data_IF_028258512582
#
_entry.id   IF_028258512582
#
_cell.length_a   1.000
_cell.length_b   1.000
_cell.length_c   1.000
_cell.angle_alpha   90.00
_cell.angle_beta   90.00
_cell.angle_gamma   90.00
#
_symmetry.space_group_name_H-M   'P 1'
#
loop_
_entity.id
_entity.type
_entity.pdbx_description
1 polymer ?
#
# COMPACT_ATOMS: atom_id res chain seq x y z
N UNK A 1 -17.85 -5.46 -1.57
CA UNK A 1 -18.53 -4.87 -0.41
C UNK A 1 -17.45 -5.17 1.10
N UNK A 2 -17.04 -4.51 2.14
CA UNK A 2 -16.79 -5.03 3.45
C UNK A 2 -17.46 -6.09 3.52
N UNK A 3 -18.68 -6.43 3.63
CA UNK A 3 -19.06 -7.91 3.93
C UNK A 3 -18.78 -8.76 2.63
N UNK A 4 -18.80 -8.43 1.52
CA UNK A 4 -18.21 -9.54 0.53
C UNK A 4 -16.74 -9.91 1.37
N UNK A 5 -16.05 -9.16 1.12
CA UNK A 5 -14.78 -9.25 1.68
C UNK A 5 -14.15 -10.15 3.18
N UNK A 6 -15.57 -9.68 3.86
CA UNK A 6 -15.71 -10.82 5.17
C UNK A 6 -15.84 -11.86 5.07
N UNK A 7 -16.62 -12.06 3.99
CA UNK A 7 -17.23 -13.29 3.66
C UNK A 7 -16.03 -14.08 2.58
N UNK A 8 -15.44 -13.81 2.47
CA UNK A 8 -14.40 -14.12 1.30
C UNK A 8 -13.19 -14.49 1.91
N UNK A 9 -12.56 -14.14 3.53
CA UNK A 9 -11.61 -14.00 4.52
C UNK A 9 -12.24 -15.30 5.18
N UNK A 10 -13.44 -15.59 5.51
CA UNK A 10 -14.57 -16.30 6.46
C UNK A 10 -14.00 -17.96 5.10
N UNK A 11 -14.53 -17.40 4.48
CA UNK A 11 -14.49 -18.64 3.24
C UNK A 11 -12.80 -18.88 3.37
N UNK A 12 -11.92 -18.76 3.02
CA UNK A 12 -10.95 -18.77 2.94
C UNK A 12 -10.18 -19.94 4.61
N UNK A 13 -10.50 -18.83 5.54
CA UNK A 13 -10.34 -19.70 7.05
C UNK A 13 -10.75 -21.15 7.20
N UNK A 14 -12.05 -21.13 6.25
CA UNK A 14 -12.79 -22.52 6.64
C UNK A 14 -12.16 -23.69 5.59
N UNK A 15 -11.76 -23.34 4.40
CA UNK A 15 -10.93 -24.09 3.72
C UNK A 15 -9.21 -24.78 4.13
N UNK A 16 -8.65 -23.56 5.63
CA UNK A 16 -7.34 -23.88 5.41
C UNK A 16 -6.48 -22.78 4.54
N UNK A 17 -6.71 -22.22 4.16
CA UNK A 17 -6.06 -21.34 3.24
C UNK A 17 -5.54 -19.93 4.26
N UNK A 18 -4.48 -19.75 3.79
CA UNK A 18 -3.36 -18.73 4.67
C UNK A 18 -4.53 -17.45 4.43
N UNK A 19 -3.54 -16.15 4.05
CA UNK A 19 -4.14 -15.02 4.67
C UNK A 19 -4.75 -14.44 3.42
N UNK A 20 -5.83 -13.62 3.35
CA UNK A 20 -6.35 -12.84 2.23
C UNK A 20 -5.61 -11.30 1.98
N UNK A 21 -5.18 -10.88 1.19
CA UNK A 21 -4.53 -9.31 0.49
C UNK A 21 -5.90 -8.99 -0.40
N UNK A 22 -6.93 -7.90 0.80
CA UNK A 22 -7.74 -6.83 -0.12
C UNK A 22 -6.82 -5.90 -0.60
N UNK A 23 -6.66 -5.37 -1.44
CA UNK A 23 -6.38 -3.91 -1.86
C UNK A 23 -7.11 -3.36 -2.38
N UNK A 24 -6.99 -1.58 -1.83
CA UNK A 24 -7.65 -0.61 -2.16
C UNK A 24 -6.91 0.22 -3.28
N UNK A 25 -7.41 0.60 -3.78
CA UNK A 25 -6.64 1.95 -4.71
C UNK A 25 -7.14 3.22 -3.95
N UNK A 26 -6.17 3.88 -4.12
CA UNK A 26 -6.47 5.26 -3.71
C UNK A 26 -7.35 6.18 -4.35
N UNK A 27 -7.85 7.01 -3.72
CA UNK A 27 -8.77 7.74 -4.42
C UNK A 27 -8.78 8.90 -5.41
N UNK A 28 -7.42 9.53 -4.98
CA UNK A 28 -6.51 10.37 -5.74
C UNK A 28 -5.13 10.13 -5.59
N UNK A 29 -4.59 9.64 -6.47
CA UNK A 29 -3.11 9.05 -6.75
C UNK A 29 -2.63 10.36 -7.70
N UNK A 30 -1.34 9.07 -7.84
CA UNK A 30 -0.26 10.68 -8.95
C UNK A 30 -0.16 9.72 -10.34
N UNK A 31 -0.15 10.69 -11.30
CA UNK A 31 0.13 9.32 -12.52
C UNK A 31 1.38 8.37 -12.74
N UNK A 32 0.86 7.61 -13.13
CA UNK A 32 1.67 6.06 -13.15
C UNK A 32 3.17 6.34 -13.80
N UNK A 33 3.21 7.17 -15.31
CA UNK A 33 4.34 7.14 -15.59
C UNK A 33 5.06 8.62 -14.60
N UNK A 34 4.62 9.06 -13.73
CA UNK A 34 5.42 9.83 -12.58
C UNK A 34 6.06 9.15 -11.98
N UNK A 35 5.41 8.73 -11.58
CA UNK A 35 5.92 7.93 -9.91
C UNK A 35 6.88 7.06 -10.32
N UNK A 36 6.59 6.25 -11.75
CA UNK A 36 7.54 5.30 -12.73
C UNK A 36 8.93 5.55 -12.93
N UNK A 37 8.84 6.81 -13.37
CA UNK A 37 9.82 7.91 -13.30
C UNK A 37 10.99 7.95 -12.05
N UNK A 38 10.17 8.52 -11.08
CA UNK A 38 11.03 8.94 -9.95
C UNK A 38 11.53 7.67 -9.64
N UNK A 39 10.95 6.51 -9.21
CA UNK A 39 11.26 4.87 -9.14
C UNK A 39 12.21 4.51 -9.36
N UNK A 40 12.39 4.36 -11.09
CA UNK A 40 13.93 4.34 -11.61
C UNK A 40 14.73 4.96 -11.39
N UNK A 41 14.48 6.59 -10.99
CA UNK A 41 15.58 7.57 -10.89
C UNK A 41 16.34 7.50 -9.30
N UNK A 42 15.51 6.89 -8.39
CA UNK A 42 15.78 6.73 -6.92
C UNK A 42 16.34 5.06 -7.39
N UNK A 43 15.93 4.07 -7.73
CA UNK A 43 16.83 2.84 -7.87
C UNK A 43 18.33 3.12 -8.68
N UNK A 44 18.96 4.37 -9.41
CA UNK A 44 19.88 4.61 -10.27
C UNK A 44 20.24 5.45 -9.26
N UNK A 45 19.87 6.11 -8.20
CA UNK A 45 20.86 6.89 -7.07
C UNK A 45 21.41 5.62 -5.90
N UNK A 46 19.86 4.58 -5.55
CA UNK A 46 20.31 3.54 -4.46
C UNK A 46 21.75 2.74 -4.65
N UNK A 47 21.49 2.41 -6.59
CA UNK A 47 22.93 1.59 -6.91
C UNK A 47 23.92 2.27 -6.78
N UNK A 48 24.16 3.59 -7.08
CA UNK A 48 25.29 4.34 -7.58
C UNK A 48 25.89 4.52 -5.53
N UNK A 49 25.16 5.28 -5.18
CA UNK A 49 25.42 5.25 -3.79
C UNK A 49 25.52 3.78 -3.18
N UNK A 50 25.72 2.49 -3.44
CA UNK A 50 26.24 1.34 -2.74
C UNK A 50 24.76 0.76 -1.59
N UNK A 51 23.72 1.46 -1.65
CA UNK A 51 22.42 1.41 -0.84
C UNK A 51 21.72 0.15 -1.11
N UNK A 52 21.40 -0.92 -0.05
CA UNK A 52 20.86 -2.50 -0.75
C UNK A 52 20.08 -2.87 0.81
N UNK A 53 19.87 -4.23 0.18
CA UNK A 53 18.60 -4.72 1.30
C UNK A 53 17.54 -3.89 1.88
N UNK A 54 18.10 -4.45 3.60
CA UNK A 54 17.11 -3.34 4.39
C UNK A 54 16.94 -1.71 4.16
N UNK A 55 17.83 -1.19 4.20
CA UNK A 55 18.50 0.35 3.81
C UNK A 55 17.72 0.38 2.13
N UNK A 56 17.45 -0.41 1.66
CA UNK A 56 16.61 -0.24 -0.10
C UNK A 56 15.24 0.78 0.28
N UNK A 57 14.11 -0.01 1.18
CA UNK A 57 13.26 0.85 0.95
C UNK A 57 13.17 1.72 2.03
N UNK A 58 13.71 2.04 3.12
CA UNK A 58 13.54 3.39 3.59
C UNK A 58 14.66 4.66 2.12
N UNK A 59 15.31 4.18 1.90
CA UNK A 59 16.35 5.30 0.53
C UNK A 59 15.06 5.63 -0.26
N UNK A 60 14.15 4.35 -0.96
CA UNK A 60 13.75 5.02 -2.03
C UNK A 60 12.79 5.46 -1.33
N UNK A 61 11.84 5.11 -0.36
CA UNK A 61 10.96 6.05 -0.10
C UNK A 61 11.12 7.68 0.11
N UNK A 62 12.34 7.91 0.80
CA UNK A 62 12.86 9.32 1.07
C UNK A 62 13.16 9.73 -0.34
N UNK A 63 13.74 9.38 -1.02
CA UNK A 63 13.98 10.09 -2.48
C UNK A 63 13.21 10.01 -2.90
N UNK A 64 11.62 9.47 -3.40
CA UNK A 64 10.36 9.70 -3.69
C UNK A 64 9.59 10.71 -3.30
N UNK A 65 9.56 11.26 -1.87
CA UNK A 65 9.01 12.41 -1.33
C UNK A 65 10.30 13.83 -1.53
N UNK A 66 11.31 13.74 -1.55
CA UNK A 66 12.41 14.71 -2.32
C UNK A 66 12.03 15.04 -3.65
N UNK A 67 11.61 14.03 -4.78
CA UNK A 67 11.63 14.09 -6.06
C UNK A 67 10.33 14.66 -6.16
N UNK A 68 9.36 14.76 -5.57
CA UNK A 68 7.75 14.60 -5.85
C UNK A 68 7.69 16.19 -5.09
N UNK A 69 8.57 16.81 -4.24
CA UNK A 69 8.03 18.21 -3.54
C UNK A 69 7.00 17.75 -2.20
N UNK A 70 7.41 16.04 -1.73
CA UNK A 70 6.26 15.81 -0.84
C UNK A 70 5.14 15.14 -1.52
N UNK A 71 4.83 15.47 -2.43
CA UNK A 71 3.44 14.61 -2.90
C UNK A 71 3.39 13.28 -2.78
N UNK A 72 4.42 12.64 -2.84
CA UNK A 72 4.30 10.96 -3.02
C UNK A 72 4.17 10.72 -1.35
N UNK A 73 4.50 11.69 -0.18
CA UNK A 73 3.73 11.31 0.97
C UNK A 73 2.33 12.05 1.37
N UNK A 74 1.89 13.11 0.53
CA UNK A 74 0.69 13.10 0.99
C UNK A 74 -0.10 12.36 0.25
N UNK A 75 0.23 11.71 -0.80
CA UNK A 75 -0.72 10.54 -1.68
C UNK A 75 -0.93 9.17 -0.39
N UNK A 76 0.74 9.04 -0.16
CA UNK A 76 0.77 7.89 1.32
C UNK A 76 0.09 8.13 2.50
N UNK A 77 -0.65 9.42 2.69
CA UNK A 77 -0.91 9.40 4.09
C UNK A 77 -2.57 9.32 3.93
N UNK A 78 -3.18 9.59 2.47
CA UNK A 78 -4.34 9.47 2.05
C UNK A 78 -4.55 8.28 1.81
N UNK A 79 -3.59 6.96 0.62
CA UNK A 79 -3.79 5.63 1.22
C UNK A 79 -4.09 5.16 2.37
N UNK A 80 -3.38 5.37 3.40
CA UNK A 80 -3.10 4.63 5.15
C UNK A 80 -4.22 5.09 5.62
N UNK A 81 -5.16 6.19 5.63
CA UNK A 81 -6.18 6.70 5.88
C UNK A 81 -7.40 6.25 5.44
N UNK A 82 -7.29 6.20 3.85
CA UNK A 82 -8.52 5.17 2.90
C UNK A 82 -8.51 3.60 3.11
N UNK A 83 -7.49 2.78 3.38
CA UNK A 83 -6.93 1.51 3.86
C UNK A 83 -7.39 1.69 5.56
N UNK A 84 -7.18 1.86 6.51
CA UNK A 84 -7.64 1.97 7.43
C UNK A 84 -9.04 2.04 7.57
N UNK A 85 -9.49 3.14 7.31
CA UNK A 85 -11.35 2.83 7.14
C UNK A 85 -11.74 1.74 6.43
N UNK A 86 -11.25 1.03 5.33
CA UNK A 86 -11.98 0.20 4.32
C UNK A 86 -11.41 -1.45 5.81
N UNK A 87 -10.55 -1.24 6.13
CA UNK A 87 -10.18 -2.77 7.06
C UNK A 87 -11.32 -2.09 8.45
N UNK A 88 -11.24 -1.50 8.72
CA UNK A 88 -12.33 -1.23 10.16
C UNK A 88 -13.36 -1.24 9.47
N UNK A 89 -14.12 -1.04 8.26
CA UNK A 89 -15.60 -1.70 8.30
C UNK A 89 -15.54 -2.82 7.47
N UNK A 90 -14.43 -3.59 7.41
CA UNK A 90 -14.56 -5.07 7.21
C UNK A 90 -14.15 -5.81 8.32
N UNK A 91 -13.45 -5.34 9.55
CA UNK A 91 -13.72 -5.99 10.67
C UNK A 91 -14.42 -5.97 11.22
N UNK A 92 -15.67 -5.10 11.13
CA UNK A 92 -17.21 -4.74 12.03
C UNK A 92 -17.91 -5.81 11.09
N UNK A 93 -17.80 -5.87 9.72
CA UNK A 93 -18.81 -6.60 8.84
C UNK A 93 -18.09 -8.20 9.33
N UNK A 94 -16.87 -8.58 9.37
CA UNK A 94 -16.45 -10.71 10.09
C UNK A 94 -16.73 -10.42 11.54
N UNK A 95 -16.93 -9.35 12.74
CA UNK A 95 -16.98 -9.57 13.80
C UNK A 95 -18.73 -9.99 13.60
N UNK A 96 -19.84 -9.30 13.33
CA UNK A 96 -21.09 -9.93 12.77
C UNK A 96 -21.19 -10.97 12.14
N UNK A 97 -20.33 -12.04 11.56
CA UNK A 97 -20.68 -13.22 10.89
C UNK A 97 -19.88 -14.02 12.33
N UNK A 98 -19.20 -13.93 13.69
CA UNK A 98 -19.48 -14.70 14.45
C UNK A 98 -20.61 -14.72 15.53
#
# INVERSE_FOLDING_TARGET
>A
TPLEAALVFRKAQALGLGAVLLVNPVSRGLPYEEVARMVAEANRQAAREGVAGKALTPYLLRRLSELSGGETDRVNGRLLLENARLAARVAVALAGLE
#
